data_IF_691696159138
#
_entry.id   IF_691696159138
#
_cell.length_a   1.000
_cell.length_b   1.000
_cell.length_c   1.000
_cell.angle_alpha   90.00
_cell.angle_beta   90.00
_cell.angle_gamma   90.00
#
_symmetry.space_group_name_H-M   'P 1'
#
loop_
_entity.id
_entity.type
_entity.pdbx_description
1 polymer ?
#
# COMPACT_ATOMS: atom_id res chain seq x y z
N UNK A 1 18.50 10.51 -23.71
CA UNK A 1 18.48 9.36 -22.64
C UNK A 1 16.83 8.88 -22.45
N UNK A 2 17.38 7.84 -22.50
CA UNK A 2 15.86 6.67 -22.81
C UNK A 2 15.34 6.69 -21.42
N UNK A 3 13.91 7.25 -20.88
CA UNK A 3 13.86 6.99 -19.30
C UNK A 3 12.76 6.10 -19.35
N UNK A 4 12.84 5.08 -18.84
CA UNK A 4 11.67 3.67 -18.81
C UNK A 4 10.71 4.62 -17.64
N UNK A 5 9.52 4.64 -17.57
CA UNK A 5 8.71 4.58 -16.68
C UNK A 5 7.93 2.85 -16.31
N UNK A 6 8.43 2.72 -14.97
CA UNK A 6 8.45 1.06 -14.70
C UNK A 6 7.24 1.88 -13.64
N UNK A 7 6.04 0.68 -14.00
CA UNK A 7 4.94 1.04 -12.78
C UNK A 7 5.43 0.56 -11.46
N UNK A 8 5.27 1.05 -10.60
CA UNK A 8 5.51 0.30 -9.24
C UNK A 8 3.82 0.28 -8.48
N UNK A 9 4.28 -0.84 -8.46
CA UNK A 9 3.09 -1.70 -7.41
C UNK A 9 3.55 -1.68 -6.02
N UNK A 10 2.52 -1.29 -4.70
CA UNK A 10 2.78 -1.55 -3.62
C UNK A 10 1.50 -1.74 -3.14
N UNK A 11 1.66 -2.62 -1.83
CA UNK A 11 0.67 -3.31 -0.99
C UNK A 11 0.05 -2.27 0.27
N UNK A 12 -1.29 -2.94 0.39
CA UNK A 12 -1.83 -1.74 1.32
C UNK A 12 -2.51 -2.35 1.81
N UNK A 13 -2.54 -2.33 3.34
CA UNK A 13 -3.44 -3.32 4.41
C UNK A 13 -4.94 -2.78 4.77
N UNK A 14 -6.07 -3.21 4.79
CA UNK A 14 -7.12 -2.77 5.19
C UNK A 14 -7.62 -3.57 6.30
N UNK A 15 -8.44 -2.82 7.34
CA UNK A 15 -9.39 -3.51 8.34
C UNK A 15 -10.51 -2.91 8.62
N UNK A 16 -11.45 -3.24 7.83
CA UNK A 16 -12.61 -2.71 7.89
C UNK A 16 -12.22 -1.87 6.69
N UNK A 17 -13.20 -0.52 7.00
CA UNK A 17 -13.14 0.23 6.06
C UNK A 17 -11.94 1.64 6.46
N UNK A 18 -11.06 0.75 7.27
CA UNK A 18 -9.53 1.29 7.76
C UNK A 18 -8.64 1.01 6.95
N UNK A 19 -7.29 2.17 6.26
CA UNK A 19 -6.32 1.71 6.15
C UNK A 19 -5.25 1.25 7.48
N UNK A 20 -4.05 0.48 7.55
CA UNK A 20 -3.43 0.51 8.33
C UNK A 20 -2.14 1.52 7.61
N UNK A 21 -1.89 2.91 8.63
CA UNK A 21 -0.83 3.56 8.37
C UNK A 21 0.23 3.25 9.01
N UNK A 22 0.08 2.53 10.21
CA UNK A 22 1.21 1.81 10.74
C UNK A 22 0.86 0.77 11.38
N UNK A 23 2.11 -0.15 11.24
CA UNK A 23 1.31 -1.43 12.02
C UNK A 23 1.88 -1.79 13.17
N UNK A 24 3.30 -0.41 13.54
CA UNK A 24 3.39 -1.14 15.01
C UNK A 24 4.29 0.32 15.90
N UNK A 25 2.91 1.54 16.57
CA UNK A 25 1.90 0.53 17.58
C UNK A 25 1.15 0.77 15.92
N UNK A 26 -0.06 -0.04 16.31
CA UNK A 26 -0.91 -0.11 15.55
C UNK A 26 -1.62 1.49 15.09
N UNK A 27 -1.83 1.98 13.97
CA UNK A 27 -2.42 3.33 13.36
C UNK A 27 -3.03 2.70 12.09
N UNK A 28 -4.17 3.60 12.02
CA UNK A 28 -5.27 3.41 10.69
C UNK A 28 -5.22 4.96 10.57
N UNK A 29 -5.93 5.05 8.93
CA UNK A 29 -6.53 6.51 8.77
C UNK A 29 -7.59 5.99 7.77
N UNK A 30 -7.99 6.83 7.46
CA UNK A 30 -9.80 6.70 6.48
C UNK A 30 -8.94 7.07 5.20
N UNK A 31 -8.25 7.63 5.07
CA UNK A 31 -7.67 8.36 3.67
C UNK A 31 -6.23 7.57 2.71
N UNK A 32 -6.32 6.55 1.89
CA UNK A 32 -5.38 5.85 1.29
C UNK A 32 -4.28 6.46 1.11
N UNK A 33 -4.59 8.09 0.96
CA UNK A 33 -3.32 8.32 0.55
C UNK A 33 -2.53 8.41 1.52
N UNK A 34 -3.02 8.18 3.24
CA UNK A 34 -2.16 8.42 4.31
C UNK A 34 -2.22 6.70 4.33
N UNK A 35 -1.94 5.86 3.89
CA UNK A 35 -2.20 4.37 4.49
C UNK A 35 -0.48 4.02 3.74
N UNK A 36 0.01 3.24 4.94
CA UNK A 36 1.58 2.92 4.57
C UNK A 36 1.43 1.56 3.90
N UNK A 37 2.46 2.13 2.57
CA UNK A 37 3.12 0.82 1.25
C UNK A 37 3.82 -0.06 2.06
N UNK A 38 3.72 -1.31 1.59
CA UNK A 38 3.97 -2.78 2.14
C UNK A 38 4.56 -3.62 0.91
N UNK A 39 5.65 -4.01 0.94
CA UNK A 39 5.82 -5.35 0.01
C UNK A 39 4.92 -6.45 0.03
N UNK A 40 4.55 -7.16 -0.79
CA UNK A 40 3.77 -7.96 -0.71
C UNK A 40 3.80 -8.87 0.58
N UNK A 41 4.90 -9.17 1.24
CA UNK A 41 5.02 -10.53 1.73
C UNK A 41 4.40 -9.89 3.22
N UNK A 42 5.20 -8.60 3.83
CA UNK A 42 4.87 -7.89 4.85
C UNK A 42 3.55 -7.59 4.76
N UNK A 43 3.27 -7.30 3.51
CA UNK A 43 1.23 -6.54 3.80
C UNK A 43 1.10 -7.84 4.36
N UNK A 44 1.01 -9.09 3.75
CA UNK A 44 0.22 -10.69 3.89
C UNK A 44 0.02 -10.57 5.51
N UNK A 45 1.50 -10.29 6.02
CA UNK A 45 1.55 -10.54 7.40
C UNK A 45 0.91 -9.70 8.43
N UNK A 46 1.02 -8.54 7.80
CA UNK A 46 0.14 -7.31 8.59
C UNK A 46 -1.22 -8.03 8.35
N UNK A 47 -1.76 -8.17 7.51
CA UNK A 47 -3.19 -8.31 7.09
C UNK A 47 -3.54 -9.49 7.70
N UNK A 48 -2.65 -10.97 8.25
CA UNK A 48 -3.01 -12.14 8.53
C UNK A 48 -2.91 -11.61 10.14
N UNK A 49 -1.94 -10.66 10.69
CA UNK A 49 -2.14 -10.29 12.24
C UNK A 49 -3.06 -9.64 12.72
N UNK A 50 -3.47 -9.06 11.92
CA UNK A 50 -5.01 -8.01 12.13
C UNK A 50 -6.19 -8.64 11.10
N UNK A 51 -6.42 -9.96 10.69
CA UNK A 51 -7.94 -10.10 10.03
C UNK A 51 -8.09 -9.07 8.93
N UNK A 52 -6.83 -7.94 8.64
CA UNK A 52 -7.58 -7.75 7.28
C UNK A 52 -7.16 -8.38 6.00
N UNK A 53 -7.40 -7.24 4.92
CA UNK A 53 -6.86 -7.54 3.42
C UNK A 53 -5.81 -7.01 3.23
N UNK A 54 -5.14 -7.67 1.92
CA UNK A 54 -4.56 -7.10 1.00
C UNK A 54 -5.04 -5.94 -0.06
N UNK A 55 -4.33 -4.86 -0.28
CA UNK A 55 -5.01 -3.89 -1.46
C UNK A 55 -3.74 -4.08 -2.52
N UNK A 56 -3.64 -3.99 -3.86
CA UNK A 56 -3.07 -3.74 -4.33
C UNK A 56 -3.02 -2.48 -5.33
N UNK A 57 -1.68 -1.65 -4.85
CA UNK A 57 -1.82 -0.35 -6.03
C UNK A 57 -0.98 -0.59 -6.49
N UNK A 58 -0.84 0.13 -7.55
CA UNK A 58 -0.23 0.40 -9.05
C UNK A 58 -0.23 1.71 -9.19
N UNK A 59 0.37 2.19 -9.25
CA UNK A 59 1.38 3.28 -9.87
C UNK A 59 1.90 3.82 -11.12
N UNK A 60 1.48 4.47 -11.94
CA UNK A 60 1.85 4.80 -13.58
C UNK A 60 2.45 5.86 -13.44
N UNK A 61 3.58 6.16 -13.71
CA UNK A 61 4.26 7.65 -14.32
C UNK A 61 3.64 7.86 -15.79
N UNK A 62 3.24 8.82 -16.04
CA UNK A 62 3.15 9.23 -17.46
C UNK A 62 4.28 10.24 -17.91
N UNK A 63 4.94 10.13 -19.00
CA UNK A 63 5.88 11.35 -19.12
C UNK A 63 5.21 12.16 -20.13
N UNK A 64 5.42 13.39 -19.52
CA UNK A 64 5.36 14.33 -20.45
C UNK A 64 6.01 15.43 -21.30
N UNK A 65 5.89 15.59 -22.35
CA UNK A 65 7.16 16.10 -23.16
C UNK A 65 6.67 18.12 -23.36
#
# INVERSE_FOLDING_TARGET
>A
MNEQLIPKTTYLVSVGNLFVSNPNPLMVTKLVKNAMEFEYKASQQVADDLGGKVICKTVEYARRD
#
